data_IF_988885765959
#
_entry.id   IF_988885765959
#
_cell.length_a   1.000
_cell.length_b   1.000
_cell.length_c   1.000
_cell.angle_alpha   90.00
_cell.angle_beta   90.00
_cell.angle_gamma   90.00
#
_symmetry.space_group_name_H-M   'P 1'
#
loop_
_entity.id
_entity.type
_entity.pdbx_description
1 polymer ?
#
# COMPACT_ATOMS: atom_id res chain seq x y z
N UNK A 1 -7.34 -5.40 2.82
CA UNK A 1 -6.52 -6.17 2.87
C UNK A 1 -5.27 -5.43 2.74
N UNK A 2 -4.09 -5.37 3.72
CA UNK A 2 -2.59 -4.44 3.41
C UNK A 2 -2.02 -5.22 4.09
N UNK A 3 -0.71 -4.91 4.11
CA UNK A 3 1.12 -5.55 5.38
C UNK A 3 1.06 -4.72 5.91
N UNK A 4 0.61 -3.33 5.26
CA UNK A 4 1.20 -2.19 6.03
C UNK A 4 0.35 -1.88 7.40
N UNK A 5 1.72 -0.90 8.08
CA UNK A 5 1.08 -0.74 9.59
C UNK A 5 -0.36 -0.12 9.68
N UNK A 6 -0.55 -0.14 11.08
CA UNK A 6 -1.80 1.01 11.25
C UNK A 6 -1.59 2.53 10.96
N UNK A 7 -0.05 3.18 11.03
CA UNK A 7 0.16 4.25 10.67
C UNK A 7 0.30 4.55 9.42
N UNK A 8 -0.11 3.91 8.09
CA UNK A 8 0.76 3.71 6.67
C UNK A 8 -1.35 4.39 6.29
N UNK A 9 -1.55 5.71 6.55
CA UNK A 9 -2.63 6.36 6.54
C UNK A 9 -2.60 7.65 5.07
N UNK A 10 -1.20 7.52 4.84
CA UNK A 10 -1.57 8.79 3.76
C UNK A 10 -1.47 10.19 4.04
N UNK A 11 -1.14 10.33 5.26
CA UNK A 11 -1.44 11.93 5.56
C UNK A 11 -0.92 12.55 5.09
N UNK A 12 0.55 12.45 4.68
CA UNK A 12 1.39 13.03 4.26
C UNK A 12 1.69 13.66 2.80
N UNK A 13 0.73 12.59 2.00
CA UNK A 13 0.60 12.70 0.73
C UNK A 13 -1.34 13.89 0.73
N UNK A 14 -1.89 13.27 1.72
CA UNK A 14 -3.20 14.35 1.42
C UNK A 14 -3.04 15.40 2.15
N UNK A 15 -1.71 15.67 3.23
CA UNK A 15 -1.57 17.27 3.11
C UNK A 15 -1.06 17.98 2.27
N UNK A 16 0.04 17.23 1.07
CA UNK A 16 0.91 17.96 0.47
C UNK A 16 -0.46 18.33 -0.66
N UNK A 17 -1.04 17.67 -1.16
CA UNK A 17 -2.81 17.72 -1.95
C UNK A 17 -2.99 18.67 -1.51
N UNK A 18 -3.94 18.67 -0.36
CA UNK A 18 -4.53 19.83 0.25
C UNK A 18 -3.65 21.57 -0.06
N UNK A 19 -2.52 21.45 0.05
CA UNK A 19 -1.23 22.41 0.22
C UNK A 19 -1.28 23.45 -1.20
N UNK A 20 -1.61 22.30 -2.34
CA UNK A 20 -1.70 22.36 -3.96
C UNK A 20 -0.19 22.05 -4.35
N UNK A 21 0.30 20.67 -3.80
CA UNK A 21 1.77 20.31 -3.99
C UNK A 21 1.06 19.40 -5.19
N UNK A 22 1.47 19.20 -6.16
CA UNK A 22 1.04 18.07 -7.30
C UNK A 22 1.70 17.15 -6.97
N UNK A 23 0.15 15.87 -6.67
CA UNK A 23 0.78 14.23 -6.64
C UNK A 23 0.79 13.38 -7.77
N UNK A 24 0.94 12.32 -8.09
CA UNK A 24 0.78 11.70 -9.50
C UNK A 24 1.20 10.12 -9.05
N UNK A 25 0.68 9.36 -9.59
CA UNK A 25 0.94 8.50 -10.22
C UNK A 25 0.40 7.20 -8.76
N UNK A 26 -0.65 7.93 -8.57
CA UNK A 26 -1.58 7.29 -7.38
C UNK A 26 -2.78 6.10 -7.44
N UNK A 27 -3.05 5.67 -9.28
CA UNK A 27 -3.02 4.72 -9.35
C UNK A 27 -2.31 3.17 -9.09
N UNK A 28 -0.89 3.66 -9.30
CA UNK A 28 0.08 2.55 -8.74
C UNK A 28 0.07 1.97 -7.68
N UNK A 29 -0.49 1.49 -7.34
CA UNK A 29 -0.47 0.55 -5.88
C UNK A 29 0.10 -1.16 -6.48
N UNK A 30 1.37 -1.35 -5.43
CA UNK A 30 1.81 -2.67 -5.95
C UNK A 30 1.00 -3.49 -4.99
N UNK A 31 0.54 -4.77 -5.19
CA UNK A 31 0.04 -5.70 -4.24
C UNK A 31 1.01 -6.92 -4.17
N UNK A 32 1.66 -7.09 -3.01
CA UNK A 32 2.02 -8.24 -2.76
C UNK A 32 1.51 -9.55 -2.91
N UNK A 33 1.82 -10.69 -4.19
CA UNK A 33 1.03 -11.70 -4.19
C UNK A 33 0.67 -12.70 -2.83
N UNK A 34 1.74 -13.05 -2.00
CA UNK A 34 2.08 -14.08 -1.34
C UNK A 34 2.16 -13.40 0.26
N UNK A 35 0.65 -12.41 0.78
CA UNK A 35 0.49 -12.45 2.33
C UNK A 35 -0.15 -13.47 2.93
N UNK A 36 0.50 -14.27 3.85
CA UNK A 36 -0.42 -15.32 4.73
C UNK A 36 -1.49 -14.93 5.12
N UNK A 37 -2.78 -15.86 4.61
CA UNK A 37 -3.96 -15.97 4.61
C UNK A 37 -4.06 -16.65 6.31
N UNK A 38 -4.64 -16.19 7.69
CA UNK A 38 -5.55 -16.58 8.34
C UNK A 38 -6.37 -15.62 8.76
N UNK A 39 -7.61 -16.36 9.49
CA UNK A 39 -8.68 -15.61 9.62
C UNK A 39 -8.32 -14.86 11.36
N UNK A 40 -8.35 -13.15 11.16
CA UNK A 40 -8.36 -12.81 12.49
C UNK A 40 -6.52 -12.52 12.67
N UNK A 41 -6.10 -13.19 11.83
CA UNK A 41 -4.32 -12.99 11.91
C UNK A 41 -3.99 -11.40 11.55
N UNK A 42 -3.07 -10.49 11.67
CA UNK A 42 -2.01 -9.80 10.90
C UNK A 42 -1.69 -10.29 9.60
N UNK A 43 -1.61 -9.53 8.37
CA UNK A 43 -1.18 -9.91 7.64
C UNK A 43 0.32 -10.50 7.16
N UNK A 44 0.65 -10.91 7.54
CA UNK A 44 2.70 -11.51 7.37
C UNK A 44 3.11 -11.63 5.75
N UNK A 45 3.92 -11.12 5.76
CA UNK A 45 4.33 -11.09 3.99
C UNK A 45 5.39 -12.75 3.98
N UNK A 46 4.56 -13.30 3.13
CA UNK A 46 6.03 -14.68 2.77
C UNK A 46 6.59 -14.30 1.72
N UNK A 47 7.71 -13.97 1.58
CA UNK A 47 8.64 -13.35 0.72
C UNK A 47 8.73 -14.47 -0.53
N UNK A 48 9.05 -13.34 -1.17
CA UNK A 48 9.20 -13.66 -2.83
C UNK A 48 10.77 -14.63 -3.15
N UNK A 49 11.40 -14.47 -2.27
CA UNK A 49 12.77 -15.68 -1.84
C UNK A 49 11.94 -16.71 -1.91
N UNK A 50 10.96 -17.36 -1.11
CA UNK A 50 10.49 -18.27 -1.06
C UNK A 50 10.30 -18.86 -2.32
N UNK A 51 9.43 -18.27 -3.05
CA UNK A 51 8.89 -18.87 -4.44
C UNK A 51 10.40 -18.85 -5.53
N UNK A 52 11.05 -18.07 -5.29
CA UNK A 52 13.03 -18.26 -5.80
C UNK A 52 13.13 -19.26 -5.67
N UNK A 53 13.14 -20.16 -4.00
CA UNK A 53 13.62 -21.49 -4.03
C UNK A 53 13.01 -22.94 -4.40
N UNK A 54 12.18 -22.37 -5.02
CA UNK A 54 11.26 -23.66 -5.62
C UNK A 54 9.65 -23.88 -5.04
N UNK A 55 9.43 -22.66 -4.08
CA UNK A 55 7.61 -23.03 -3.59
C UNK A 55 6.96 -22.57 -4.64
N UNK A 56 5.97 -23.76 -5.04
CA UNK A 56 4.99 -23.88 -6.09
C UNK A 56 3.29 -22.94 -5.38
N UNK A 57 2.36 -22.18 -6.21
CA UNK A 57 1.56 -22.02 -6.54
C UNK A 57 0.43 -23.06 -6.59
N UNK A 58 -0.17 -23.22 -5.89
CA UNK A 58 -1.27 -24.46 -5.99
C UNK A 58 -2.56 -23.55 -5.75
N UNK A 59 -4.03 -23.99 -6.26
CA UNK A 59 -5.47 -23.38 -6.03
C UNK A 59 -5.99 -24.30 -4.78
N UNK A 60 -6.86 -24.21 -4.34
CA UNK A 60 -7.99 -24.44 -3.44
C UNK A 60 -7.73 -26.36 -3.40
N UNK A 61 -8.05 -26.67 -4.79
CA UNK A 61 -7.68 -28.48 -5.72
C UNK A 61 -6.46 -29.09 -5.03
N UNK A 62 -4.70 -28.25 -5.02
CA UNK A 62 -3.92 -28.44 -4.82
C UNK A 62 -3.29 -28.91 -5.97
N UNK A 63 -4.04 -28.17 -7.42
CA UNK A 63 -3.32 -27.96 -8.47
C UNK A 63 -2.37 -26.90 -8.82
N UNK A 64 -1.18 -26.89 -9.48
CA UNK A 64 -0.45 -26.23 -9.83
C UNK A 64 -1.30 -25.07 -11.17
N UNK A 65 -1.04 -23.61 -10.78
CA UNK A 65 -1.77 -23.11 -11.91
C UNK A 65 -0.99 -21.55 -12.58
N UNK A 66 0.31 -21.28 -11.76
CA UNK A 66 1.03 -20.52 -12.44
C UNK A 66 1.41 -21.12 -13.89
N UNK A 67 2.06 -21.89 -14.56
CA UNK A 67 1.87 -22.02 -15.97
C UNK A 67 1.47 -21.68 -16.74
N UNK A 68 0.39 -21.91 -16.53
CA UNK A 68 -1.02 -21.23 -17.79
C UNK A 68 -1.39 -19.84 -17.67
N UNK A 69 0.02 -19.44 -16.47
CA UNK A 69 -0.23 -17.38 -16.72
C UNK A 69 0.53 -16.59 -17.47
N UNK A 70 1.93 -17.58 -16.93
CA UNK A 70 3.51 -17.15 -17.58
C UNK A 70 4.10 -18.23 -17.92
N UNK A 71 5.19 -18.17 -18.77
CA UNK A 71 6.25 -18.85 -18.84
C UNK A 71 7.09 -19.56 -18.01
N UNK A 72 7.89 -18.27 -16.96
CA UNK A 72 8.53 -17.40 -15.73
C UNK A 72 7.50 -18.72 -15.01
N UNK A 73 6.18 -19.10 -14.71
CA UNK A 73 5.45 -19.44 -13.42
C UNK A 73 5.61 -18.52 -12.83
N UNK A 74 6.25 -19.29 -11.41
CA UNK A 74 6.19 -18.55 -9.95
C UNK A 74 6.95 -17.31 -9.63
N UNK A 75 8.34 -17.39 -10.92
CA UNK A 75 8.86 -16.60 -11.05
C UNK A 75 8.45 -15.08 -12.26
N UNK A 76 7.24 -15.11 -12.46
CA UNK A 76 6.75 -14.11 -12.98
C UNK A 76 7.06 -13.08 -12.31
N UNK A 77 6.68 -11.50 -12.68
CA UNK A 77 7.33 -10.45 -12.03
C UNK A 77 5.19 -10.05 -11.31
N UNK A 78 5.47 -9.55 -10.00
CA UNK A 78 4.48 -9.77 -8.59
C UNK A 78 3.05 -9.41 -9.04
N UNK A 79 2.85 -8.44 -10.16
CA UNK A 79 1.41 -7.61 -11.08
C UNK A 79 0.85 -9.12 -11.03
N UNK A 80 1.69 -10.11 -12.33
CA UNK A 80 0.85 -11.18 -12.86
C UNK A 80 1.03 -12.30 -12.06
N UNK A 81 1.63 -12.29 -11.13
CA UNK A 81 1.42 -13.48 -10.10
C UNK A 81 -0.09 -13.06 -9.66
N UNK A 82 0.16 -11.83 -8.68
CA UNK A 82 -1.11 -11.46 -7.85
C UNK A 82 -2.38 -11.49 -8.34
N UNK A 83 -2.31 -11.24 -10.00
CA UNK A 83 -3.50 -11.15 -10.81
C UNK A 83 -4.04 -12.83 -11.18
N UNK A 84 -3.03 -13.72 -10.99
CA UNK A 84 -3.54 -15.26 -11.41
C UNK A 84 -3.59 -15.80 -9.77
N UNK A 85 -3.58 -14.92 -8.85
CA UNK A 85 -4.16 -15.74 -7.48
C UNK A 85 -5.41 -14.85 -7.23
N UNK A 86 -5.43 -14.14 -7.83
CA UNK A 86 -6.94 -13.44 -7.74
C UNK A 86 -7.58 -14.17 -8.63
N UNK A 87 -7.29 -14.27 -9.84
CA UNK A 87 -8.34 -15.10 -10.73
C UNK A 87 -8.84 -16.54 -10.09
N UNK A 88 -7.70 -17.41 -9.52
CA UNK A 88 -7.82 -18.76 -9.25
C UNK A 88 -9.07 -18.10 -7.42
N UNK A 89 -8.74 -17.15 -6.81
CA UNK A 89 -9.91 -16.87 -5.97
C UNK A 89 -10.86 -17.04 -6.21
N UNK A 90 -11.43 -16.07 -7.31
CA UNK A 90 -12.52 -15.73 -7.83
C UNK A 90 -13.30 -17.71 -8.56
N UNK A 91 -12.14 -17.96 -9.09
CA UNK A 91 -13.16 -19.35 -10.56
C UNK A 91 -13.03 -19.82 -9.15
N UNK A 92 -12.47 -20.42 -8.05
CA UNK A 92 -12.63 -21.48 -6.89
C UNK A 92 -13.91 -20.80 -6.09
N UNK A 93 -13.79 -19.81 -5.98
CA UNK A 93 -14.81 -18.40 -4.88
C UNK A 93 -14.02 -19.12 -3.26
N UNK A 94 -12.79 -18.96 -3.46
CA UNK A 94 -12.02 -19.21 -2.15
C UNK A 94 -11.19 -17.59 -1.86
N UNK A 95 -11.07 -17.60 -0.42
CA UNK A 95 -10.42 -16.34 -0.03
C UNK A 95 -8.48 -16.49 -0.41
N UNK A 96 -8.38 -17.77 -0.74
CA UNK A 96 -6.85 -17.54 -0.36
C UNK A 96 -7.01 -19.09 -1.62
N UNK A 97 -5.54 -18.63 -1.97
CA UNK A 97 -4.71 -20.02 -2.84
C UNK A 97 -3.83 -20.46 -1.60
N UNK A 98 -3.03 -21.60 -2.12
CA UNK A 98 -1.57 -22.34 -1.30
C UNK A 98 -0.53 -22.08 -1.86
N UNK A 99 0.24 -22.40 -0.92
CA UNK A 99 1.90 -21.57 -1.52
C UNK A 99 2.67 -23.03 -1.03
N UNK A 100 3.06 -24.07 -1.66
CA UNK A 100 3.88 -25.43 -1.63
C UNK A 100 5.47 -25.16 -1.31
N UNK A 101 5.58 -24.99 -0.04
CA UNK A 101 7.39 -25.23 0.30
C UNK A 101 7.64 -26.23 0.46
N UNK A 102 6.89 -27.65 0.58
CA UNK A 102 7.22 -28.56 1.47
C UNK A 102 8.23 -29.17 0.43
N UNK A 103 8.89 -29.14 -0.51
CA UNK A 103 9.61 -29.29 -1.48
C UNK A 103 11.00 -28.98 -1.67
N UNK A 104 11.18 -27.56 -0.78
CA UNK A 104 12.77 -26.73 -1.06
C UNK A 104 13.39 -27.95 -0.13
N UNK A 105 15.02 -28.28 -0.90
CA UNK A 105 15.50 -28.79 -0.44
C UNK A 105 15.76 -28.74 1.14
N UNK A 106 16.60 -27.60 1.11
CA UNK A 106 17.41 -26.73 2.53
C UNK A 106 15.92 -26.93 3.32
N UNK A 107 16.16 -26.73 4.59
CA UNK A 107 15.05 -26.61 5.37
C UNK A 107 15.05 -25.21 5.74
N UNK A 108 13.39 -25.57 5.86
CA UNK A 108 12.87 -24.24 5.73
C UNK A 108 12.97 -23.10 6.71
N UNK A 109 13.06 -24.02 7.87
CA UNK A 109 13.24 -23.39 8.95
C UNK A 109 14.47 -22.75 9.31
N UNK A 110 15.42 -23.20 8.63
CA UNK A 110 17.15 -22.30 8.63
C UNK A 110 16.76 -21.28 7.51
N UNK A 111 16.70 -21.26 5.90
CA UNK A 111 16.33 -20.34 5.54
C UNK A 111 15.52 -19.28 5.30
N UNK A 112 14.49 -19.49 6.33
CA UNK A 112 13.11 -18.45 6.54
C UNK A 112 12.79 -18.56 7.73
N UNK A 113 13.75 -18.55 8.92
CA UNK A 113 13.63 -19.06 10.15
C UNK A 113 12.24 -17.82 10.98
N UNK A 114 12.33 -16.82 9.96
CA UNK A 114 11.19 -15.25 10.53
C UNK A 114 9.81 -16.16 9.59
N UNK A 115 9.82 -16.35 8.80
CA UNK A 115 8.53 -17.28 8.41
C UNK A 115 7.91 -18.02 9.03
N UNK A 116 8.88 -18.82 9.36
CA UNK A 116 8.82 -20.63 9.62
C UNK A 116 8.11 -19.97 11.09
N UNK A 117 8.88 -19.54 11.80
CA UNK A 117 8.41 -19.01 13.15
C UNK A 117 6.61 -18.60 13.26
N UNK A 118 6.25 -17.32 12.49
CA UNK A 118 4.97 -17.08 12.36
C UNK A 118 4.29 -18.05 11.53
N UNK A 119 4.51 -18.86 10.76
CA UNK A 119 3.84 -20.02 10.08
C UNK A 119 3.28 -21.08 11.98
N UNK A 120 4.38 -21.19 12.47
CA UNK A 120 4.25 -22.25 13.12
C UNK A 120 3.76 -21.73 14.65
N UNK A 121 3.08 -20.44 15.02
CA UNK A 121 2.63 -19.72 15.36
C UNK A 121 1.40 -19.70 15.42
N UNK A 122 0.74 -20.61 13.67
CA UNK A 122 -0.40 -20.57 13.05
C UNK A 122 -0.73 -21.87 12.69
N UNK A 123 -0.10 -22.98 13.96
CA UNK A 123 -0.29 -24.32 13.22
C UNK A 123 -0.01 -25.02 12.34
N UNK A 124 0.95 -23.98 11.12
CA UNK A 124 0.75 -24.11 9.35
C UNK A 124 2.73 -24.20 9.36
N UNK A 125 2.86 -25.82 9.39
CA UNK A 125 4.43 -26.30 9.76
C UNK A 125 4.41 -25.78 7.82
N UNK A 126 5.02 -24.98 7.33
CA UNK A 126 5.76 -25.38 5.93
C UNK A 126 6.48 -25.81 5.77
N UNK A 127 7.07 -27.02 6.17
CA UNK A 127 7.73 -28.09 5.65
C UNK A 127 6.85 -29.33 5.70
N UNK A 128 5.54 -29.42 6.11
CA UNK A 128 4.83 -30.32 6.06
C UNK A 128 3.47 -30.14 5.25
N UNK A 129 2.72 -29.14 5.47
CA UNK A 129 1.67 -28.46 4.92
C UNK A 129 1.81 -27.36 3.82
N UNK A 130 0.66 -27.32 3.31
CA UNK A 130 0.92 -25.60 2.42
C UNK A 130 0.16 -24.36 3.04
N UNK A 131 1.17 -23.08 2.81
CA UNK A 131 0.89 -21.88 3.36
C UNK A 131 -0.75 -21.89 2.61
N UNK A 132 -1.67 -21.06 3.27
CA UNK A 132 -2.59 -20.19 2.49
C UNK A 132 -2.47 -18.98 2.36
N UNK A 133 -2.00 -18.38 0.94
CA UNK A 133 -1.83 -16.93 0.88
C UNK A 133 -2.63 -16.35 0.28
N UNK A 134 -2.83 -14.80 0.48
CA UNK A 134 -3.59 -14.20 -0.75
C UNK A 134 -2.90 -12.74 -1.26
N UNK A 135 -3.16 -12.03 -1.81
CA UNK A 135 -2.79 -11.27 -2.01
C UNK A 135 -3.25 -9.98 -1.29
N UNK A 136 -2.16 -8.85 -0.74
CA UNK A 136 -2.68 -8.25 0.04
C UNK A 136 -2.14 -6.47 -0.82
N UNK A 137 -2.39 -5.09 -0.65
CA UNK A 137 -1.96 -3.50 -0.99
C UNK A 137 -1.02 -3.82 0.20
N UNK A 138 0.82 -3.36 -0.91
CA UNK A 138 1.93 -3.26 0.03
C UNK A 138 2.79 -2.17 -0.42
N UNK A 139 2.81 -1.36 -1.68
CA UNK A 139 3.78 -0.26 -1.98
C UNK A 139 2.74 1.02 -2.67
N UNK A 140 2.89 1.98 -2.54
CA UNK A 140 2.52 3.15 -3.30
C UNK A 140 3.21 3.69 -4.01
N UNK A 141 3.52 3.28 -5.36
CA UNK A 141 4.78 4.30 -6.58
C UNK A 141 4.25 5.18 -6.47
N UNK A 142 3.23 5.56 -7.03
CA UNK A 142 2.74 7.54 -6.76
C UNK A 142 2.92 8.47 -5.50
N UNK A 143 2.72 9.39 -5.10
CA UNK A 143 2.60 10.04 -3.97
C UNK A 143 2.98 11.77 -4.61
N UNK A 144 3.45 12.33 -3.80
CA UNK A 144 4.23 13.89 -3.67
C UNK A 144 4.86 14.15 -4.98
N UNK A 145 4.63 15.00 -6.20
CA UNK A 145 5.53 15.06 -7.22
C UNK A 145 6.81 15.92 -6.65
N UNK A 146 7.72 15.40 -6.75
CA UNK A 146 9.29 15.53 -6.78
C UNK A 146 10.15 15.56 -7.86
N UNK A 147 11.61 16.58 -7.68
CA UNK A 147 12.40 16.67 -8.83
C UNK A 147 13.43 15.56 -7.81
N UNK A 148 14.24 15.31 -8.79
CA UNK A 148 15.87 14.30 -8.36
C UNK A 148 16.60 14.60 -7.26
N UNK A 149 15.99 15.97 -6.46
CA UNK A 149 16.87 16.10 -4.97
C UNK A 149 15.31 16.70 -4.19
N UNK A 150 14.17 15.35 -4.67
CA UNK A 150 13.33 15.75 -3.33
C UNK A 150 12.75 16.96 -3.13
N UNK A 151 12.81 17.52 -4.09
CA UNK A 151 12.15 19.16 -3.76
C UNK A 151 10.41 19.14 -4.27
N UNK A 152 9.53 19.39 -3.63
CA UNK A 152 8.04 19.39 -4.72
C UNK A 152 8.30 21.24 -5.52
N UNK A 153 7.09 21.00 -5.63
CA UNK A 153 6.31 22.20 -6.32
C UNK A 153 6.40 23.78 -5.21
N UNK A 154 6.30 23.78 -4.05
CA UNK A 154 6.51 24.64 -3.41
C UNK A 154 8.07 24.32 -2.98
N UNK A 155 8.43 26.22 -3.00
CA UNK A 155 9.52 26.39 -2.46
C UNK A 155 9.91 26.06 -0.82
N UNK A 156 10.84 25.10 -0.77
CA UNK A 156 11.12 25.07 0.65
C UNK A 156 10.43 23.66 1.59
N UNK A 157 9.24 23.08 0.63
CA UNK A 157 9.05 21.74 1.00
C UNK A 157 9.38 20.55 0.08
N UNK A 158 10.38 19.97 1.19
CA UNK A 158 10.83 18.61 0.62
C UNK A 158 10.17 17.55 0.88
N UNK A 159 10.41 16.37 0.29
CA UNK A 159 9.84 15.00 0.62
C UNK A 159 10.38 13.70 -0.14
N UNK A 160 10.84 12.95 0.62
CA UNK A 160 11.51 11.57 0.26
C UNK A 160 11.16 9.94 0.35
N UNK A 161 11.08 9.06 0.15
CA UNK A 161 10.65 7.54 0.31
C UNK A 161 8.97 7.45 -0.01
N UNK A 162 8.55 6.43 0.70
CA UNK A 162 7.46 6.33 0.06
C UNK A 162 6.35 7.16 -0.31
N UNK A 163 6.18 8.56 0.16
CA UNK A 163 5.06 9.50 0.17
C UNK A 163 5.61 9.96 -1.25
N UNK A 164 6.25 9.86 -1.90
CA UNK A 164 6.92 10.66 -3.40
C UNK A 164 6.37 9.74 -4.66
N UNK A 165 6.62 10.42 -5.31
CA UNK A 165 6.51 10.05 -6.85
C UNK A 165 7.69 10.68 -7.70
N UNK A 166 9.01 9.89 -7.14
CA UNK A 166 10.05 10.26 -7.99
C UNK A 166 10.66 9.92 -9.07
N UNK A 167 9.67 9.01 -10.18
CA UNK A 167 9.83 8.36 -11.09
C UNK A 167 10.21 7.34 -11.17
N UNK A 168 11.36 6.66 -9.96
CA UNK A 168 11.99 5.72 -10.14
C UNK A 168 11.60 4.63 -10.22
N UNK A 169 10.13 4.17 -9.60
CA UNK A 169 9.09 2.95 -9.54
C UNK A 169 8.87 2.81 -10.94
N UNK A 170 8.44 4.21 -11.69
CA UNK A 170 7.23 4.11 -12.75
C UNK A 170 6.16 3.38 -12.00
N UNK A 171 5.40 2.49 -13.17
CA UNK A 171 4.22 1.95 -12.80
C UNK A 171 4.71 0.29 -11.95
N UNK A 172 6.00 0.64 -11.47
CA UNK A 172 5.83 -0.73 -11.01
C UNK A 172 7.29 -1.05 -9.92
N UNK A 173 7.17 -1.19 -8.76
CA UNK A 173 8.39 -0.93 -8.00
C UNK A 173 9.27 -2.57 -7.86
N UNK A 174 10.68 -2.52 -8.46
CA UNK A 174 11.45 -3.41 -7.95
C UNK A 174 11.72 -4.03 -6.68
N UNK A 175 11.85 -4.78 -6.23
CA UNK A 175 11.75 -5.33 -4.68
C UNK A 175 12.88 -4.83 -4.26
N UNK A 176 12.87 -4.43 -2.97
CA UNK A 176 14.54 -4.04 -2.44
C UNK A 176 14.68 -2.52 -2.61
N UNK A 177 14.36 -1.61 -3.67
CA UNK A 177 14.63 -0.10 -4.00
C UNK A 177 13.56 0.63 -3.01
N UNK A 178 12.92 0.67 -2.06
CA UNK A 178 11.73 1.56 -1.49
C UNK A 178 12.89 1.88 -0.55
N UNK A 179 13.97 1.38 0.00
CA UNK A 179 14.74 1.66 1.06
C UNK A 179 16.20 2.24 0.76
N UNK A 180 16.27 2.37 -0.68
CA UNK A 180 17.19 2.62 -1.05
C UNK A 180 16.75 4.47 -1.72
N UNK A 181 15.48 4.56 -2.19
CA UNK A 181 14.92 5.52 -2.57
C UNK A 181 14.85 6.49 -1.51
N UNK A 182 14.40 6.25 -0.19
CA UNK A 182 14.50 6.96 0.88
C UNK A 182 15.59 7.35 1.12
N UNK A 183 17.12 6.44 1.52
CA UNK A 183 18.55 6.72 2.07
C UNK A 183 19.14 7.93 0.67
N UNK A 184 18.82 7.58 -0.55
CA UNK A 184 19.21 8.80 -1.68
C UNK A 184 18.38 9.96 -1.59
N UNK A 185 17.48 9.31 -1.95
CA UNK A 185 16.84 11.19 -1.57
C UNK A 185 16.89 11.55 -0.32
N UNK A 186 16.94 11.18 0.67
CA UNK A 186 17.06 12.00 2.09
C UNK A 186 18.43 12.52 2.08
N UNK A 187 19.27 11.71 1.56
CA UNK A 187 20.90 12.60 1.70
C UNK A 187 21.15 13.71 0.40
N UNK A 188 19.97 13.52 -0.58
CA UNK A 188 20.05 14.88 -1.68
C UNK A 188 19.51 16.05 -0.78
N UNK A 189 18.75 15.74 -0.33
CA UNK A 189 17.14 16.68 0.42
C UNK A 189 18.77 16.97 1.50
N UNK A 190 19.05 16.66 2.46
CA UNK A 190 20.09 17.31 3.13
C UNK A 190 20.71 17.79 2.60
N UNK A 191 21.84 17.52 1.63
CA UNK A 191 22.72 18.58 0.99
C UNK A 191 22.21 19.54 0.42
N UNK A 192 20.99 20.13 -0.17
CA UNK A 192 20.19 21.00 -0.84
C UNK A 192 20.32 22.20 0.12
N UNK A 193 19.30 21.66 1.53
CA UNK A 193 18.91 22.00 2.60
C UNK A 193 20.11 22.86 2.89
N UNK A 194 21.26 22.05 3.11
CA UNK A 194 22.50 22.40 3.80
C UNK A 194 22.94 24.29 2.77
N UNK A 195 23.09 23.63 1.69
CA UNK A 195 23.31 25.01 0.58
C UNK A 195 22.98 26.01 0.19
N UNK A 196 21.06 26.12 0.43
CA UNK A 196 20.24 26.86 0.51
C UNK A 196 19.66 27.55 2.27
N UNK A 197 20.61 27.18 3.06
CA UNK A 197 20.73 27.87 4.38
C UNK A 197 20.78 29.31 3.93
N UNK A 198 19.99 29.77 3.26
CA UNK A 198 20.30 31.73 3.25
C UNK A 198 19.43 31.61 4.95
N UNK A 199 20.53 32.19 5.57
CA UNK A 199 19.85 33.19 7.03
C UNK A 199 18.97 34.47 6.11
N UNK A 200 17.98 34.62 5.23
CA UNK A 200 16.86 35.47 4.97
C UNK A 200 16.25 35.04 6.42
N UNK A 201 16.34 36.68 6.94
CA UNK A 201 15.49 36.46 8.18
C UNK A 201 13.93 35.56 8.24
N UNK A 202 13.93 34.80 8.81
CA UNK A 202 12.81 34.56 9.22
C UNK A 202 12.29 35.51 10.19
N UNK A 203 11.81 37.10 9.59
CA UNK A 203 10.99 37.76 10.28
C UNK A 203 10.15 36.90 11.17
N UNK A 204 10.55 36.94 12.66
CA UNK A 204 10.52 36.45 13.50
C UNK A 204 8.95 35.87 13.84
N UNK A 205 8.92 34.77 13.58
CA UNK A 205 7.48 34.39 12.68
C UNK A 205 6.36 34.42 14.04
N UNK A 206 5.37 35.85 13.51
CA UNK A 206 4.61 35.69 14.38
C UNK A 206 3.73 34.71 14.79
N UNK A 207 3.39 34.29 16.39
CA UNK A 207 3.00 33.50 16.71
C UNK A 207 1.99 32.69 15.69
N UNK A 208 1.73 32.00 15.20
CA UNK A 208 1.03 31.15 14.15
C UNK A 208 0.04 30.85 15.00
N UNK A 209 -1.68 31.60 15.07
CA UNK A 209 -2.66 31.38 16.25
C UNK A 209 -3.54 29.94 15.12
N UNK A 210 -2.83 29.20 14.88
CA UNK A 210 -3.52 27.87 14.40
C UNK A 210 -4.94 27.55 14.99
N UNK A 211 -5.75 27.69 14.37
CA UNK A 211 -7.28 27.51 15.09
C UNK A 211 -7.94 26.76 13.70
N UNK A 212 -8.60 24.93 13.71
CA UNK A 212 -9.60 24.65 13.28
C UNK A 212 -10.58 25.44 13.15
N UNK A 213 -10.97 26.21 12.61
CA UNK A 213 -12.19 26.90 12.11
C UNK A 213 -13.14 25.80 10.89
N UNK A 214 -13.67 25.21 11.15
CA UNK A 214 -14.62 24.56 9.46
C UNK A 214 -16.07 25.63 9.60
N UNK A 215 -15.34 26.09 8.54
CA UNK A 215 -17.02 26.77 8.01
C UNK A 215 -18.21 25.79 7.83
N UNK A 216 -18.63 25.21 8.81
CA UNK A 216 -19.42 24.12 9.60
C UNK A 216 -21.14 24.88 8.72
N UNK A 217 -21.23 23.99 7.84
CA UNK A 217 -22.98 23.67 7.25
C UNK A 217 -23.41 22.62 7.20
N UNK A 218 -22.86 21.50 7.60
CA UNK A 218 -23.26 20.00 7.35
C UNK A 218 -23.79 19.30 8.57
N UNK A 219 -24.76 19.14 9.28
CA UNK A 219 -25.28 18.06 10.39
C UNK A 219 -25.51 16.34 9.89
N UNK A 220 -25.00 15.95 8.61
CA UNK A 220 -25.06 14.55 8.50
C UNK A 220 -24.25 13.74 9.81
N UNK A 221 -25.20 13.24 10.61
CA UNK A 221 -24.06 11.86 11.56
C UNK A 221 -23.69 11.01 10.86
N UNK A 222 -22.52 10.27 11.46
CA UNK A 222 -22.01 9.32 10.46
C UNK A 222 -20.77 8.77 11.76
N UNK A 223 -20.64 7.52 10.85
CA UNK A 223 -19.79 6.89 11.77
C UNK A 223 -18.51 6.71 10.86
N UNK A 224 -17.24 7.21 11.58
CA UNK A 224 -15.60 7.32 10.90
C UNK A 224 -15.56 6.04 10.73
N UNK A 225 -15.37 4.96 11.85
CA UNK A 225 -15.00 3.51 11.94
C UNK A 225 -15.62 2.71 10.73
N UNK A 226 -17.04 2.54 10.82
CA UNK A 226 -17.98 1.76 9.75
C UNK A 226 -17.29 2.55 8.52
N UNK A 227 -17.36 3.84 7.88
CA UNK A 227 -17.18 4.36 6.85
C UNK A 227 -15.57 4.29 6.24
N UNK A 228 -14.59 4.30 7.14
CA UNK A 228 -13.45 3.46 7.19
C UNK A 228 -13.30 2.12 6.28
N UNK A 229 -14.33 1.47 7.42
CA UNK A 229 -14.35 0.21 6.58
C UNK A 229 -14.75 0.15 5.63
N UNK A 230 -16.13 0.62 4.83
CA UNK A 230 -16.72 0.87 3.80
C UNK A 230 -15.83 1.24 2.55
N UNK A 231 -14.84 2.38 2.92
CA UNK A 231 -13.86 2.95 1.89
C UNK A 231 -13.06 1.69 1.52
N UNK A 232 -12.68 1.04 2.48
CA UNK A 232 -11.49 0.04 2.33
C UNK A 232 -11.69 -0.99 1.73
N UNK A 233 -13.42 -1.56 1.82
CA UNK A 233 -14.09 -2.59 0.92
C UNK A 233 -14.11 -1.51 -0.64
N UNK A 234 -14.50 -0.82 -0.51
CA UNK A 234 -15.08 -0.12 -1.93
C UNK A 234 -13.55 -0.28 -2.60
N UNK A 235 -12.70 0.11 -2.12
CA UNK A 235 -11.28 0.12 -2.95
C UNK A 235 -10.91 -1.10 -3.33
N UNK A 236 -10.77 -2.00 -2.26
CA UNK A 236 -10.64 -3.75 -2.50
C UNK A 236 -11.28 -3.89 -3.76
N UNK A 237 -12.72 -3.98 -3.47
CA UNK A 237 -13.15 -4.64 -4.76
C UNK A 237 -13.57 -4.07 -6.12
N UNK A 238 -13.30 -2.54 -6.24
CA UNK A 238 -13.50 -1.87 -7.56
C UNK A 238 -12.55 -1.25 -7.95
N UNK A 239 -11.19 -0.95 -6.99
CA UNK A 239 -9.80 0.01 -7.38
C UNK A 239 -8.86 -1.00 -7.10
N UNK A 240 -8.92 -2.60 -6.87
CA UNK A 240 -8.00 -3.49 -6.65
C UNK A 240 -7.21 -4.05 -7.64
N UNK A 241 -6.46 -5.29 -7.83
CA UNK A 241 -5.62 -6.01 -8.57
C UNK A 241 -6.32 -6.10 -10.30
N UNK A 242 -7.68 -6.39 -10.17
CA UNK A 242 -8.43 -5.93 -11.64
C UNK A 242 -9.16 -5.10 -11.72
N UNK A 243 -9.39 -3.87 -12.76
CA UNK A 243 -10.30 -3.37 -12.53
C UNK A 243 -10.33 -2.92 -14.35
N UNK A 244 -11.92 -2.31 -14.04
CA UNK A 244 -12.44 -2.10 -15.18
C UNK A 244 -13.62 -0.96 -15.01
N UNK A 245 -13.85 -0.12 -16.00
CA UNK A 245 -14.45 1.57 -16.20
C UNK A 245 -15.27 1.00 -15.66
N UNK A 246 -16.42 0.03 -15.54
CA UNK A 246 -17.43 0.32 -15.08
C UNK A 246 -17.16 0.12 -13.39
N UNK A 247 -16.50 -0.20 -12.60
CA UNK A 247 -16.28 -0.57 -11.08
C UNK A 247 -15.42 0.87 -10.87
N UNK A 248 -14.89 1.27 -11.55
CA UNK A 248 -14.07 2.43 -11.38
C UNK A 248 -14.92 3.75 -11.36
N UNK A 249 -16.06 3.91 -12.22
CA UNK A 249 -17.11 4.68 -12.01
C UNK A 249 -17.64 4.65 -10.98
N UNK A 250 -18.57 3.69 -10.83
CA UNK A 250 -19.09 3.16 -9.42
C UNK A 250 -18.31 3.52 -7.79
N UNK A 251 -17.06 3.29 -7.97
CA UNK A 251 -16.12 3.60 -7.07
C UNK A 251 -16.29 5.01 -6.87
N UNK A 252 -15.96 5.85 -8.06
CA UNK A 252 -15.83 7.76 -7.97
C UNK A 252 -17.63 8.08 -7.49
N UNK A 253 -18.17 7.45 -7.87
CA UNK A 253 -19.55 8.12 -7.21
C UNK A 253 -20.18 8.21 -5.94
N UNK A 254 -19.80 6.79 -5.46
CA UNK A 254 -19.47 6.62 -3.94
C UNK A 254 -18.63 6.81 -3.09
N UNK A 255 -17.89 7.45 -3.54
CA UNK A 255 -16.49 8.44 -3.11
C UNK A 255 -17.17 9.57 -2.69
N UNK A 256 -17.62 10.51 -4.04
CA UNK A 256 -18.29 11.79 -4.02
C UNK A 256 -19.63 11.68 -3.43
N UNK A 257 -20.33 10.73 -2.89
CA UNK A 257 -21.34 11.10 -1.56
C UNK A 257 -20.69 10.85 -0.53
N UNK A 258 -19.44 10.67 -0.29
CA UNK A 258 -18.73 11.13 1.16
C UNK A 258 -18.01 12.44 1.51
N UNK A 259 -18.08 13.07 0.21
CA UNK A 259 -17.61 14.31 0.00
C UNK A 259 -17.97 15.43 1.03
N UNK A 260 -19.13 15.15 1.55
CA UNK A 260 -19.74 16.17 2.54
C UNK A 260 -19.04 16.05 3.89
N UNK A 261 -17.93 14.54 4.39
CA UNK A 261 -17.42 14.61 5.38
C UNK A 261 -16.30 15.81 5.70
N UNK A 262 -15.84 16.91 4.06
CA UNK A 262 -14.82 17.80 3.99
C UNK A 262 -15.69 18.93 4.80
N UNK A 263 -17.00 18.98 4.93
CA UNK A 263 -17.57 19.98 5.43
C UNK A 263 -18.49 20.07 7.05
N UNK A 264 -17.86 18.39 7.54
CA UNK A 264 -18.33 17.64 8.53
C UNK A 264 -17.55 18.98 9.66
N UNK A 265 -17.77 18.40 10.91
CA UNK A 265 -16.79 18.59 12.37
C UNK A 265 -16.27 17.51 12.48
N UNK A 266 -15.02 17.60 12.21
CA UNK A 266 -13.71 16.22 12.74
C UNK A 266 -13.40 16.73 14.06
N UNK A 267 -13.51 16.04 14.68
CA UNK A 267 -12.82 15.84 16.40
C UNK A 267 -12.36 15.02 16.82
N UNK A 268 -11.94 13.55 16.21
CA UNK A 268 -10.88 12.87 16.82
C UNK A 268 -10.32 13.01 15.50
N UNK A 269 -9.30 12.00 15.49
CA UNK A 269 -7.38 11.42 14.84
C UNK A 269 -8.35 10.81 13.52
N UNK A 270 -9.32 10.06 13.73
CA UNK A 270 -9.48 9.36 13.26
C UNK A 270 -10.59 9.82 11.92
N UNK A 271 -11.45 11.31 12.27
CA UNK A 271 -12.01 11.98 11.57
C UNK A 271 -11.16 12.76 10.49
N UNK A 272 -10.12 13.05 10.71
CA UNK A 272 -8.93 13.39 10.11
C UNK A 272 -8.62 12.90 9.37
N UNK A 273 -8.10 11.32 9.69
CA UNK A 273 -7.52 10.26 8.86
C UNK A 273 -8.53 9.90 7.74
N UNK A 274 -9.88 9.96 7.85
CA UNK A 274 -10.74 9.56 7.51
C UNK A 274 -10.57 10.55 6.22
N UNK A 275 -10.72 11.54 6.62
CA UNK A 275 -10.67 12.79 5.67
C UNK A 275 -9.23 12.24 4.68
N UNK A 276 -8.29 12.12 4.89
CA UNK A 276 -7.21 11.91 4.03
C UNK A 276 -7.42 10.75 3.18
N UNK A 277 -7.60 9.48 3.75
CA UNK A 277 -8.33 8.32 3.04
C UNK A 277 -9.34 8.65 2.04
N UNK A 278 -10.06 9.29 2.24
CA UNK A 278 -11.10 9.66 0.63
C UNK A 278 -10.41 10.89 0.14
N UNK A 279 -10.04 11.39 0.57
CA UNK A 279 -9.10 12.83 -0.24
C UNK A 279 -8.15 11.86 -1.55
N UNK A 280 -7.28 10.99 -0.89
CA UNK A 280 -6.51 9.95 -1.50
C UNK A 280 -7.47 8.86 -2.97
N UNK A 281 -8.58 8.66 -2.13
CA UNK A 281 -9.34 7.73 -3.26
C UNK A 281 -9.99 7.98 -4.34
#
# INVERSE_FOLDING_TARGET
NTTNPDVATGDGIAMAYRGGIKVTDLEFIQFHPTALYHQGSPKFLISEAVRGEGAILKNIKGEPFMHSYHPLAELAPRDIVARAITEQMKKNKSDYVCLDATKIKDKFSQRFPTIYKNCIALDINPEKKYIPVAPAAHYTMGGIKTDTWGQSNLTNLYACGECTSTGVHGANRLASNSLLEGLVFGNRIAQKIKENITYSSINKLEELKLSYNSHQKIHKEYNTIELKKELQKLMWNKVGIIRNSCDLKKALQKINQWKFIFKSKLKTTEDFELVNLITLA
#
